data_IF_919626732396
#
_entry.id   IF_919626732396
#
_cell.length_a   1.000
_cell.length_b   1.000
_cell.length_c   1.000
_cell.angle_alpha   90.00
_cell.angle_beta   90.00
_cell.angle_gamma   90.00
#
_symmetry.space_group_name_H-M   'P 1'
#
loop_
_entity.id
_entity.type
_entity.pdbx_description
1 polymer ?
#
# COMPACT_ATOMS: atom_id res chain seq x y z
N UNK A 1 17.00 -23.43 -20.67
CA UNK A 1 18.36 -22.63 -19.56
C UNK A 1 18.00 -23.10 -18.29
N UNK A 2 17.93 -24.17 -17.36
CA UNK A 2 18.40 -24.16 -16.49
C UNK A 2 18.51 -23.27 -15.06
N UNK A 3 17.32 -22.50 -15.01
CA UNK A 3 17.31 -21.34 -14.20
C UNK A 3 18.31 -21.15 -12.70
N UNK A 4 19.41 -20.78 -13.07
CA UNK A 4 20.25 -20.43 -11.96
C UNK A 4 20.02 -19.15 -10.83
N UNK A 5 19.93 -19.82 -9.83
CA UNK A 5 19.36 -19.13 -8.47
C UNK A 5 20.44 -17.47 -8.72
N UNK A 6 19.78 -16.37 -8.99
CA UNK A 6 21.08 -15.43 -8.62
C UNK A 6 21.55 -14.91 -7.35
N UNK A 7 20.99 -15.64 -6.50
CA UNK A 7 21.29 -15.23 -5.16
C UNK A 7 22.89 -16.56 -5.36
N UNK A 8 22.46 -17.68 -5.79
CA UNK A 8 23.98 -18.66 -5.67
C UNK A 8 24.78 -18.08 -6.82
N UNK A 9 24.33 -17.26 -7.71
CA UNK A 9 25.81 -16.47 -8.72
C UNK A 9 26.66 -15.98 -7.98
N UNK A 10 25.69 -14.66 -7.36
CA UNK A 10 26.55 -13.87 -6.69
C UNK A 10 27.02 -14.72 -5.35
N UNK A 11 27.29 -15.43 -4.85
CA UNK A 11 27.37 -16.67 -3.82
C UNK A 11 26.88 -16.15 -2.10
N UNK A 12 25.94 -15.15 -2.39
CA UNK A 12 24.79 -14.53 -0.99
C UNK A 12 23.72 -15.63 -0.71
N UNK A 13 23.38 -15.24 0.35
CA UNK A 13 22.39 -15.75 0.78
C UNK A 13 21.20 -14.92 0.50
N UNK A 14 19.66 -15.65 0.49
CA UNK A 14 18.46 -15.07 -0.04
C UNK A 14 17.97 -13.91 1.30
N UNK A 15 18.38 -13.91 2.59
CA UNK A 15 18.72 -12.85 3.13
C UNK A 15 19.66 -11.84 3.11
N UNK A 16 20.09 -11.73 2.19
CA UNK A 16 21.16 -10.64 2.27
C UNK A 16 20.56 -9.69 1.98
N UNK A 17 21.45 -8.80 2.37
CA UNK A 17 21.12 -7.43 2.34
C UNK A 17 21.36 -6.49 0.85
N UNK A 18 21.37 -5.45 0.23
CA UNK A 18 21.38 -4.92 -1.00
C UNK A 18 22.83 -4.25 -0.68
N UNK A 19 23.36 -3.98 0.55
CA UNK A 19 25.06 -3.70 0.50
C UNK A 19 26.01 -4.94 0.23
N UNK A 20 25.23 -6.31 0.88
CA UNK A 20 26.33 -7.21 0.66
C UNK A 20 26.11 -7.71 -0.92
N UNK A 21 24.81 -7.82 -1.72
CA UNK A 21 24.76 -7.98 -2.73
C UNK A 21 25.57 -6.89 -3.52
N UNK A 22 25.70 -5.54 -3.29
CA UNK A 22 26.78 -4.38 -4.24
C UNK A 22 28.05 -5.08 -3.76
N UNK A 23 28.48 -5.79 -2.83
CA UNK A 23 29.85 -5.99 -2.68
C UNK A 23 30.18 -7.17 -2.85
N UNK A 24 29.17 -8.34 -3.01
CA UNK A 24 29.81 -9.15 -3.60
C UNK A 24 29.54 -9.43 -5.15
N UNK A 25 29.01 -8.45 -5.64
CA UNK A 25 28.81 -7.86 -7.24
C UNK A 25 30.46 -7.30 -7.46
N UNK A 26 31.16 -6.61 -6.80
CA UNK A 26 32.51 -5.66 -7.23
C UNK A 26 33.30 -6.64 -6.84
N UNK A 27 33.57 -7.21 -6.25
CA UNK A 27 34.50 -8.60 -6.31
C UNK A 27 34.55 -9.57 -7.22
N UNK A 28 32.86 -10.05 -7.54
CA UNK A 28 33.16 -11.21 -8.59
C UNK A 28 33.43 -10.02 -10.27
N UNK A 29 33.11 -8.92 -10.37
CA UNK A 29 32.89 -7.98 -11.65
C UNK A 29 34.73 -7.83 -11.24
N UNK A 30 35.25 -7.44 -10.40
CA UNK A 30 36.92 -7.38 -10.61
C UNK A 30 37.72 -8.68 -10.95
N UNK A 31 37.21 -9.68 -10.51
CA UNK A 31 37.78 -11.10 -10.96
C UNK A 31 37.63 -11.33 -12.52
N UNK A 32 36.58 -11.19 -12.93
CA UNK A 32 35.88 -11.64 -14.08
C UNK A 32 35.56 -10.23 -15.51
N UNK A 33 36.67 -8.88 -14.87
CA UNK A 33 36.58 -7.98 -15.66
C UNK A 33 37.72 -8.39 -17.29
N UNK A 34 37.27 -8.08 -18.40
CA UNK A 34 37.58 -8.57 -19.47
C UNK A 34 39.35 -8.31 -19.39
N UNK A 35 39.67 -7.26 -18.93
CA UNK A 35 40.76 -6.21 -18.35
C UNK A 35 41.92 -7.22 -17.95
N UNK A 36 41.23 -7.68 -17.16
CA UNK A 36 41.82 -8.92 -15.85
C UNK A 36 41.63 -10.20 -16.25
N UNK A 37 40.78 -10.58 -17.10
CA UNK A 37 41.09 -12.47 -17.32
C UNK A 37 40.10 -12.27 -18.97
N UNK A 38 41.15 -12.96 -19.89
CA UNK A 38 40.73 -12.94 -21.04
C UNK A 38 40.03 -14.32 -21.47
N UNK A 39 39.55 -14.92 -20.48
CA UNK A 39 39.27 -16.45 -20.74
C UNK A 39 37.65 -16.41 -21.02
N UNK A 40 37.82 -17.34 -22.05
CA UNK A 40 35.84 -16.78 -22.77
C UNK A 40 35.00 -17.10 -21.59
N UNK A 41 35.27 -18.15 -20.82
CA UNK A 41 34.66 -18.68 -19.70
C UNK A 41 34.12 -17.31 -19.17
N UNK A 42 35.28 -16.23 -18.77
CA UNK A 42 35.04 -15.45 -17.74
C UNK A 42 34.15 -14.34 -18.78
N UNK A 43 34.22 -13.68 -19.63
CA UNK A 43 32.86 -12.88 -20.15
C UNK A 43 31.37 -13.95 -19.75
N UNK A 44 30.83 -14.73 -19.81
CA UNK A 44 29.78 -15.68 -19.49
C UNK A 44 29.32 -15.73 -17.98
N UNK A 45 30.44 -15.94 -17.23
CA UNK A 45 30.26 -15.54 -15.54
C UNK A 45 29.80 -13.89 -15.51
N UNK A 46 30.92 -13.23 -15.95
CA UNK A 46 30.56 -11.55 -15.92
C UNK A 46 29.08 -11.35 -16.24
N UNK A 47 28.79 -11.89 -17.51
CA UNK A 47 27.72 -11.31 -17.92
C UNK A 47 26.29 -11.82 -16.93
N UNK A 48 26.44 -13.11 -16.15
CA UNK A 48 25.35 -13.82 -15.48
C UNK A 48 25.83 -12.94 -13.96
N UNK A 49 26.98 -12.66 -13.60
CA UNK A 49 26.96 -11.81 -12.28
C UNK A 49 26.34 -10.11 -12.78
N UNK A 50 26.38 -9.43 -13.69
CA UNK A 50 25.91 -8.24 -14.20
C UNK A 50 24.53 -8.27 -14.30
N UNK A 51 23.60 -9.56 -14.73
CA UNK A 51 22.11 -9.89 -14.61
C UNK A 51 21.45 -10.18 -13.60
N UNK A 52 22.46 -11.13 -13.02
CA UNK A 52 21.83 -11.24 -11.06
C UNK A 52 21.67 -9.90 -10.19
N UNK A 53 22.88 -8.92 -10.48
CA UNK A 53 23.14 -7.95 -9.95
C UNK A 53 21.59 -7.19 -10.38
N UNK A 54 21.31 -6.74 -11.46
CA UNK A 54 20.78 -6.21 -11.94
C UNK A 54 19.17 -6.50 -11.33
N UNK A 55 18.88 -7.53 -11.04
CA UNK A 55 17.55 -8.04 -10.84
C UNK A 55 17.25 -7.54 -9.19
N UNK A 56 18.51 -8.35 -8.62
CA UNK A 56 18.91 -8.29 -7.19
C UNK A 56 18.65 -6.84 -6.28
N UNK A 57 19.43 -5.86 -7.00
CA UNK A 57 19.99 -4.36 -6.64
C UNK A 57 18.37 -3.92 -6.10
N UNK A 58 17.52 -4.21 -7.45
CA UNK A 58 16.20 -3.38 -7.10
C UNK A 58 15.03 -4.17 -6.62
N UNK A 59 14.66 -3.22 -5.53
CA UNK A 59 13.68 -4.01 -4.47
C UNK A 59 12.40 -4.40 -5.11
N UNK A 60 11.69 -3.58 -6.06
CA UNK A 60 10.78 -4.35 -6.96
C UNK A 60 11.28 -5.98 -7.86
N UNK A 61 12.27 -5.44 -8.39
CA UNK A 61 12.74 -6.51 -9.43
C UNK A 61 13.15 -8.01 -8.10
N UNK A 62 13.77 -7.59 -7.50
CA UNK A 62 13.49 -8.83 -6.06
C UNK A 62 12.57 -9.39 -5.81
N UNK A 63 11.45 -8.19 -5.61
CA UNK A 63 10.25 -8.94 -4.92
C UNK A 63 9.36 -10.15 -5.98
N UNK A 64 9.84 -9.36 -7.30
CA UNK A 64 9.50 -9.74 -8.54
C UNK A 64 10.04 -11.68 -8.95
N UNK A 65 11.38 -11.28 -8.87
CA UNK A 65 12.07 -12.58 -8.85
C UNK A 65 11.86 -13.67 -7.72
N UNK A 66 11.47 -13.06 -6.29
CA UNK A 66 11.28 -13.96 -5.39
C UNK A 66 9.86 -14.50 -5.29
N UNK A 67 8.79 -13.92 -5.88
CA UNK A 67 7.57 -14.70 -6.25
C UNK A 67 7.50 -15.01 -7.27
N UNK A 68 8.26 -15.10 -8.68
CA UNK A 68 8.06 -15.71 -9.44
C UNK A 68 9.06 -17.61 -9.76
N UNK A 69 10.03 -17.10 -8.79
CA UNK A 69 11.19 -18.05 -8.36
C UNK A 69 12.19 -17.75 -10.02
N UNK A 70 13.26 -18.78 -10.13
CA UNK A 70 14.36 -18.55 -11.08
C UNK A 70 13.69 -19.20 -12.66
N UNK A 71 12.63 -19.94 -12.52
CA UNK A 71 12.45 -20.84 -13.83
C UNK A 71 11.31 -19.79 -14.48
N UNK A 72 10.77 -18.91 -13.76
CA UNK A 72 9.72 -17.92 -14.56
C UNK A 72 9.82 -16.77 -14.46
N UNK A 73 11.25 -16.25 -13.95
CA UNK A 73 11.37 -14.99 -13.83
C UNK A 73 11.38 -14.01 -15.64
N UNK A 74 12.60 -15.41 -16.32
CA UNK A 74 12.59 -15.06 -17.49
C UNK A 74 11.69 -14.62 -18.52
N UNK A 75 10.29 -15.43 -18.04
CA UNK A 75 9.23 -15.36 -18.49
C UNK A 75 8.26 -14.05 -18.71
N UNK A 76 8.47 -13.26 -19.88
CA UNK A 76 7.37 -12.13 -20.33
C UNK A 76 6.20 -12.20 -19.90
N UNK A 77 5.52 -13.00 -20.00
CA UNK A 77 4.09 -13.80 -19.85
C UNK A 77 4.12 -13.73 -18.48
N UNK A 78 4.93 -14.14 -18.13
CA UNK A 78 4.91 -14.38 -16.52
C UNK A 78 4.43 -13.50 -15.35
N UNK A 79 6.18 -12.53 -16.12
CA UNK A 79 5.90 -11.58 -15.48
C UNK A 79 4.83 -10.03 -15.82
N UNK A 80 4.04 -10.29 -16.86
CA UNK A 80 2.98 -9.57 -16.97
C UNK A 80 1.90 -10.22 -16.03
N UNK A 81 1.41 -11.17 -16.17
CA UNK A 81 0.49 -11.82 -15.61
C UNK A 81 0.36 -11.19 -13.92
N UNK A 82 2.01 -11.45 -13.21
CA UNK A 82 1.95 -11.30 -11.52
C UNK A 82 1.44 -9.56 -11.88
N UNK A 83 2.16 -8.53 -12.51
CA UNK A 83 2.24 -7.26 -12.55
C UNK A 83 0.68 -7.06 -12.76
N UNK A 84 -0.51 -7.91 -13.08
CA UNK A 84 -2.07 -7.40 -14.10
C UNK A 84 -2.73 -7.70 -12.57
N UNK A 85 -1.88 -8.98 -12.20
CA UNK A 85 -2.76 -9.39 -10.96
C UNK A 85 -2.76 -8.38 -9.94
N UNK A 86 -1.61 -7.86 -9.66
CA UNK A 86 -0.83 -7.18 -8.58
C UNK A 86 -2.07 -5.33 -8.45
N UNK A 87 -2.16 -5.35 -9.79
CA UNK A 87 -2.82 -3.90 -10.06
C UNK A 87 -4.18 -4.34 -10.11
N UNK A 88 -4.76 -5.26 -10.34
CA UNK A 88 -6.24 -5.73 -10.01
C UNK A 88 -6.67 -5.86 -8.87
N UNK A 89 -5.57 -6.34 -7.82
CA UNK A 89 -5.52 -6.10 -6.26
C UNK A 89 -5.04 -4.91 -5.96
N UNK A 90 -5.27 -4.02 -6.30
CA UNK A 90 -4.61 -2.95 -5.87
C UNK A 90 -6.13 -2.16 -6.36
N UNK A 91 -6.63 -2.15 -7.60
CA UNK A 91 -7.91 -1.20 -7.92
C UNK A 91 -9.15 -1.73 -6.86
N UNK A 92 -9.45 -2.97 -6.76
CA UNK A 92 -10.37 -3.99 -5.79
C UNK A 92 -10.40 -3.19 -4.94
N UNK A 93 -9.08 -3.14 -3.36
CA UNK A 93 -8.76 -2.68 -2.19
C UNK A 93 -9.18 -1.07 -2.59
N UNK A 94 -8.72 -0.38 -3.81
CA UNK A 94 -8.97 0.99 -3.41
C UNK A 94 -10.56 0.86 -3.98
N UNK A 95 -11.51 0.66 -4.49
CA UNK A 95 -12.94 0.01 -4.69
C UNK A 95 -13.54 -0.01 -3.14
N UNK A 96 -12.64 -0.85 -2.87
CA UNK A 96 -13.69 -0.78 -1.21
C UNK A 96 -13.22 -0.06 -0.39
N UNK A 97 -12.05 0.85 -0.38
CA UNK A 97 -11.56 1.53 0.28
C UNK A 97 -12.65 2.86 -0.10
N UNK A 98 -13.06 3.26 -1.19
CA UNK A 98 -14.40 4.55 -1.90
C UNK A 98 -15.46 4.07 -1.37
N UNK A 99 -15.71 2.97 -1.37
CA UNK A 99 -17.09 2.53 -1.01
C UNK A 99 -17.26 2.25 0.43
N UNK A 100 -16.28 2.32 1.07
CA UNK A 100 -16.50 2.30 2.53
C UNK A 100 -16.67 4.20 3.00
N UNK A 101 -16.01 4.40 2.58
CA UNK A 101 -15.28 5.99 2.38
C UNK A 101 -16.85 6.58 1.79
N UNK A 102 -17.50 6.27 1.36
CA UNK A 102 -18.60 6.38 0.83
C UNK A 102 -19.80 6.43 2.00
N UNK A 103 -19.57 5.40 2.48
CA UNK A 103 -20.83 4.30 3.43
C UNK A 103 -20.87 5.12 4.59
N UNK A 104 -19.51 5.62 5.24
CA UNK A 104 -19.39 6.38 6.72
C UNK A 104 -19.90 8.33 6.30
N UNK A 105 -19.80 8.28 4.90
CA UNK A 105 -20.22 9.64 4.99
C UNK A 105 -21.63 10.06 4.85
N UNK A 106 -22.29 9.38 4.83
CA UNK A 106 -23.90 9.53 4.67
C UNK A 106 -24.08 8.86 5.96
N UNK A 107 -23.85 8.12 6.98
CA UNK A 107 -24.53 8.09 8.56
C UNK A 107 -24.15 9.26 9.67
N UNK A 108 -22.97 9.98 8.72
CA UNK A 108 -23.42 11.07 9.87
C UNK A 108 -24.22 12.00 9.29
N UNK A 109 -24.38 11.91 8.02
CA UNK A 109 -25.89 12.66 7.85
C UNK A 109 -27.05 12.20 8.00
N UNK A 110 -27.64 11.08 8.45
CA UNK A 110 -28.71 10.25 9.10
C UNK A 110 -29.13 10.74 10.15
N UNK A 111 -27.49 10.37 10.84
CA UNK A 111 -27.46 11.49 12.82
C UNK A 111 -27.95 12.72 12.50
N UNK A 112 -27.55 13.46 11.62
CA UNK A 112 -28.29 15.01 11.96
C UNK A 112 -29.32 14.99 11.64
N UNK A 113 -30.13 14.64 10.75
CA UNK A 113 -31.39 14.89 10.62
C UNK A 113 -32.28 14.07 11.50
N UNK A 114 -31.85 13.19 11.80
CA UNK A 114 -32.73 12.91 13.39
C UNK A 114 -32.75 13.26 14.13
N UNK A 115 -31.29 14.34 14.46
CA UNK A 115 -31.37 15.45 15.83
C UNK A 115 -32.30 16.67 15.39
N UNK A 116 -31.74 16.82 13.93
CA UNK A 116 -33.05 17.98 13.64
C UNK A 116 -35.00 18.11 13.81
N UNK A 117 -34.98 16.94 13.36
CA UNK A 117 -36.43 16.45 13.07
C UNK A 117 -36.60 16.47 14.68
N UNK A 118 -36.24 15.88 15.93
CA UNK A 118 -36.51 16.04 17.05
C UNK A 118 -36.19 17.19 17.96
N UNK A 119 -35.59 17.88 17.51
CA UNK A 119 -36.18 19.84 17.70
C UNK A 119 -37.13 20.18 17.02
N UNK A 120 -37.12 20.17 16.05
CA UNK A 120 -38.76 21.02 15.36
C UNK A 120 -39.90 20.33 15.67
N UNK A 121 -39.72 19.01 16.62
CA UNK A 121 -40.97 18.06 16.67
C UNK A 121 -41.03 18.21 18.05
N UNK A 122 -40.23 18.40 19.00
CA UNK A 122 -39.95 18.86 20.60
C UNK A 122 -40.59 19.96 21.17
N UNK A 123 -40.37 21.33 19.89
CA UNK A 123 -40.66 22.40 20.22
C UNK A 123 -41.97 22.97 20.00
N UNK A 124 -42.65 21.98 18.68
CA UNK A 124 -44.10 21.86 18.72
C UNK A 124 -45.47 21.28 19.25
N UNK A 125 -44.46 20.22 20.12
CA UNK A 125 -45.09 19.23 21.59
C UNK A 125 -45.62 19.96 22.97
N UNK A 126 -44.68 20.74 23.20
CA UNK A 126 -44.72 21.08 24.20
C UNK A 126 -44.13 22.65 24.64
N UNK A 127 -45.57 23.49 24.60
CA UNK A 127 -45.41 24.81 24.68
C UNK A 127 -44.41 25.29 26.17
N UNK A 128 -43.41 26.53 25.67
CA UNK A 128 -42.89 27.01 26.47
C UNK A 128 -43.29 27.67 28.01
N UNK A 129 -44.43 26.85 28.12
CA UNK A 129 -45.53 27.58 29.08
C UNK A 129 -45.37 26.49 30.35
N UNK A 130 -45.37 25.29 29.88
CA UNK A 130 -45.40 23.79 30.28
C UNK A 130 -44.01 23.29 31.08
N UNK A 131 -42.85 24.21 30.63
CA UNK A 131 -42.03 23.52 30.45
C UNK A 131 -40.77 24.21 31.33
N UNK A 132 -41.20 25.72 31.48
CA UNK A 132 -40.45 26.90 32.23
C UNK A 132 -38.84 26.72 32.12
N UNK A 133 -38.24 26.91 32.69
CA UNK A 133 -36.83 27.31 32.95
C UNK A 133 -35.84 26.15 32.21
N UNK A 134 -36.43 24.81 32.46
CA UNK A 134 -35.68 23.62 32.12
C UNK A 134 -35.73 23.55 30.65
N UNK A 135 -36.57 24.22 29.99
CA UNK A 135 -36.57 24.27 28.24
C UNK A 135 -35.52 24.86 27.63
N UNK A 136 -34.72 25.64 27.88
CA UNK A 136 -33.37 26.49 28.01
C UNK A 136 -32.74 25.75 28.17
N UNK A 137 -32.44 25.08 29.16
CA UNK A 137 -31.45 23.89 29.43
C UNK A 137 -31.15 22.92 28.45
N UNK A 138 -32.17 22.56 27.98
CA UNK A 138 -32.23 21.23 27.30
C UNK A 138 -31.68 21.55 25.67
N UNK A 139 -32.67 23.00 25.16
CA UNK A 139 -32.41 23.18 23.74
C UNK A 139 -31.04 23.65 23.78
N UNK A 140 -30.53 24.64 24.86
CA UNK A 140 -29.06 24.65 24.88
C UNK A 140 -28.54 23.27 24.90
N UNK A 141 -28.43 22.58 25.58
CA UNK A 141 -27.52 21.18 25.53
C UNK A 141 -28.12 20.46 24.10
N UNK A 142 -28.84 20.92 23.88
CA UNK A 142 -28.98 20.22 21.87
C UNK A 142 -28.43 20.99 21.05
N UNK A 143 -28.22 22.20 21.31
CA UNK A 143 -27.33 23.27 20.30
C UNK A 143 -26.21 22.82 20.48
N UNK A 144 -25.47 22.78 21.58
CA UNK A 144 -24.08 22.33 21.53
C UNK A 144 -23.73 20.86 21.62
N UNK A 145 -24.59 19.89 20.99
CA UNK A 145 -24.42 19.04 20.64
C UNK A 145 -23.90 18.76 19.33
N UNK A 146 -25.03 19.77 18.60
CA UNK A 146 -24.82 20.00 17.45
C UNK A 146 -23.78 20.59 16.97
N UNK A 147 -23.11 21.88 17.69
CA UNK A 147 -22.03 22.52 16.99
C UNK A 147 -20.70 21.56 17.02
N UNK A 148 -20.80 20.36 18.16
CA UNK A 148 -19.64 19.43 18.56
C UNK A 148 -19.75 18.90 17.05
N UNK A 149 -20.78 17.86 17.23
CA UNK A 149 -20.56 17.49 15.59
C UNK A 149 -20.80 18.38 14.16
N UNK A 150 -21.43 19.42 14.11
CA UNK A 150 -20.96 20.29 12.99
C UNK A 150 -19.32 20.49 12.64
N UNK A 151 -18.44 20.81 14.35
CA UNK A 151 -17.05 21.11 14.05
C UNK A 151 -16.39 20.02 13.73
N UNK A 152 -16.87 18.77 14.23
CA UNK A 152 -15.97 17.19 14.36
C UNK A 152 -16.35 17.12 12.43
N UNK A 153 -17.04 17.43 11.86
CA UNK A 153 -17.58 17.06 10.15
C UNK A 153 -16.04 18.17 9.30
N UNK A 154 -16.12 19.06 10.27
CA UNK A 154 -15.32 20.29 9.61
C UNK A 154 -14.13 19.95 9.30
N UNK A 155 -13.40 19.01 10.62
CA UNK A 155 -11.84 18.72 10.21
C UNK A 155 -11.53 17.70 9.61
N UNK A 156 -12.50 16.47 9.16
CA UNK A 156 -12.38 15.87 8.44
C UNK A 156 -12.11 15.54 7.01
#
# INVERSE_FOLDING_TARGET
MTGRDFYAVLGVAKTALVDEIKEAYRRLAAQYHPDRNRSPEAEERFKEVSEAYSVLSNSDKRTLYDALGPDKYDDPREVLLYRLNKEAVRREAKREDDAWRSTRRNDGAETTGVLLFFLLTFDFVIPPSVSGHWYFVFNGFILLCLAISVHEWVRL
#
